data_IF_345534317840
#
_entry.id   IF_345534317840
#
_cell.length_a   1.000
_cell.length_b   1.000
_cell.length_c   1.000
_cell.angle_alpha   90.00
_cell.angle_beta   90.00
_cell.angle_gamma   90.00
#
_symmetry.space_group_name_H-M   'P 1'
#
loop_
_entity.id
_entity.type
_entity.pdbx_description
1 polymer ?
#
# COMPACT_ATOMS: atom_id res chain seq x y z
N UNK A 1 8.68 7.74 -10.73
CA UNK A 1 8.88 7.53 -9.18
C UNK A 1 7.89 8.28 -8.91
N UNK A 2 6.74 7.12 -8.01
CA UNK A 2 5.66 7.62 -7.85
C UNK A 2 5.92 7.88 -6.05
N UNK A 3 4.83 9.21 -5.63
CA UNK A 3 4.86 9.30 -4.45
C UNK A 3 3.59 9.96 -3.83
N UNK A 4 3.51 9.76 -2.63
CA UNK A 4 2.04 10.18 -1.93
C UNK A 4 2.49 11.57 -1.35
N UNK A 5 1.67 13.11 -1.51
CA UNK A 5 1.48 14.08 -1.08
C UNK A 5 0.79 14.69 -0.06
N UNK A 6 1.69 14.26 1.19
CA UNK A 6 0.84 14.62 2.59
C UNK A 6 0.25 15.87 3.42
N UNK A 7 0.42 16.89 2.04
CA UNK A 7 0.18 18.34 2.28
C UNK A 7 -0.96 18.62 1.95
N UNK A 8 -1.79 17.92 0.82
CA UNK A 8 -3.23 17.96 0.52
C UNK A 8 -3.94 17.24 -0.07
N UNK A 9 -5.16 16.49 0.25
CA UNK A 9 -5.93 15.41 0.11
C UNK A 9 -5.37 14.23 -0.06
N UNK A 10 -3.72 14.18 -0.33
CA UNK A 10 -3.32 12.90 -0.23
C UNK A 10 -3.15 12.27 -1.93
N UNK A 11 -2.84 13.11 -2.60
CA UNK A 11 -2.64 12.88 -4.38
C UNK A 11 -1.30 11.83 -4.13
N UNK A 12 -1.55 10.84 -5.08
CA UNK A 12 -0.43 9.79 -5.57
C UNK A 12 -0.21 11.24 -6.87
N UNK A 13 1.79 11.91 -6.63
CA UNK A 13 2.01 12.01 -7.89
C UNK A 13 3.28 11.00 -8.30
N UNK A 14 3.35 11.68 -9.57
CA UNK A 14 4.72 11.04 -10.62
C UNK A 14 5.76 11.87 -11.42
N UNK A 15 6.41 11.43 -11.17
CA UNK A 15 7.86 12.27 -11.54
C UNK A 15 8.69 11.38 -12.61
N UNK A 16 9.48 11.80 -13.29
CA UNK A 16 10.55 10.93 -14.26
C UNK A 16 11.98 11.40 -14.14
N UNK A 17 13.15 11.37 -14.15
CA UNK A 17 14.26 11.49 -14.24
C UNK A 17 15.39 10.41 -14.87
N UNK A 18 16.14 11.14 -15.54
CA UNK A 18 17.17 10.30 -16.21
C UNK A 18 18.37 10.20 -15.34
N UNK A 19 18.42 10.81 -14.38
CA UNK A 19 19.97 10.87 -13.96
C UNK A 19 19.45 10.56 -11.79
N UNK A 20 18.48 10.62 -11.52
CA UNK A 20 17.96 10.72 -10.29
C UNK A 20 18.13 11.75 -9.61
N UNK A 21 18.66 13.22 -10.32
CA UNK A 21 18.88 14.28 -9.93
C UNK A 21 17.70 15.07 -10.29
N UNK A 22 17.83 15.27 -11.49
CA UNK A 22 16.85 16.08 -12.38
C UNK A 22 15.26 15.65 -12.58
N UNK A 23 14.43 15.97 -12.01
CA UNK A 23 13.04 15.58 -12.13
C UNK A 23 12.15 16.24 -13.01
N UNK A 24 11.03 15.86 -13.51
CA UNK A 24 9.98 16.38 -14.16
C UNK A 24 8.90 16.92 -12.92
N UNK A 25 8.01 18.27 -13.83
CA UNK A 25 7.02 18.10 -13.11
C UNK A 25 6.29 17.54 -12.84
N UNK A 26 5.25 17.44 -11.38
CA UNK A 26 4.54 15.93 -11.09
C UNK A 26 3.41 16.28 -11.53
N UNK A 27 3.09 15.07 -12.23
CA UNK A 27 1.64 14.64 -12.30
C UNK A 27 1.01 14.25 -11.35
N UNK A 28 -0.64 14.13 -11.69
CA UNK A 28 -1.11 13.91 -10.62
C UNK A 28 -1.80 12.63 -11.50
N UNK A 29 -1.56 11.11 -10.24
CA UNK A 29 -2.83 10.13 -10.70
C UNK A 29 -3.81 9.66 -9.83
N UNK A 30 -4.78 9.46 -10.47
CA UNK A 30 -6.09 9.22 -9.80
C UNK A 30 -6.46 7.90 -9.51
N UNK A 31 -6.15 7.34 -8.48
CA UNK A 31 -6.58 6.18 -7.72
C UNK A 31 -7.83 6.13 -7.58
N UNK A 32 -8.59 5.18 -8.53
CA UNK A 32 -9.31 4.66 -8.14
C UNK A 32 -10.18 3.51 -6.66
N UNK A 33 -9.98 4.18 -5.63
CA UNK A 33 -10.62 3.55 -4.66
C UNK A 33 -11.61 2.87 -4.50
N UNK A 34 -12.24 1.94 -3.38
CA UNK A 34 -13.36 1.25 -3.52
C UNK A 34 -14.54 2.30 -3.07
N UNK A 35 -14.25 3.74 -2.48
CA UNK A 35 -15.17 4.32 -1.65
C UNK A 35 -14.16 5.90 -1.64
N UNK A 36 -14.90 6.51 -1.75
CA UNK A 36 -13.94 8.45 -2.23
C UNK A 36 -14.21 8.47 -1.13
N UNK A 37 -14.10 8.30 0.24
CA UNK A 37 -13.43 8.15 1.65
C UNK A 37 -12.08 8.42 1.92
N UNK A 38 -11.44 7.47 0.84
CA UNK A 38 -10.01 7.31 1.20
C UNK A 38 -9.36 7.94 0.55
N UNK A 39 -8.00 7.73 0.95
CA UNK A 39 -7.00 8.51 0.55
C UNK A 39 -5.59 7.71 0.94
N UNK A 40 -4.68 8.23 0.32
CA UNK A 40 -3.55 7.77 0.32
C UNK A 40 -2.33 7.29 1.12
N UNK A 41 -1.53 6.91 1.75
CA UNK A 41 -0.92 6.85 2.74
C UNK A 41 0.89 6.69 2.64
N UNK A 42 0.76 5.36 2.07
CA UNK A 42 2.26 5.05 1.54
C UNK A 42 2.10 4.06 0.39
N UNK A 43 2.96 3.91 -0.56
CA UNK A 43 2.84 2.91 -1.81
C UNK A 43 4.22 2.60 -2.06
N UNK A 44 4.25 1.46 -2.60
CA UNK A 44 5.26 0.77 -3.15
C UNK A 44 4.95 0.38 -4.65
N UNK A 45 5.65 0.59 -5.76
CA UNK A 45 5.78 -0.04 -7.26
C UNK A 45 6.57 -0.61 -7.70
N UNK A 46 6.31 -1.88 -8.53
CA UNK A 46 7.21 -2.78 -9.08
C UNK A 46 6.95 -2.29 -10.58
N UNK A 47 7.96 -3.03 -11.56
CA UNK A 47 7.52 -3.01 -12.55
C UNK A 47 7.79 -4.87 -13.03
N UNK A 48 6.69 -5.61 -13.89
CA UNK A 48 6.78 -6.75 -13.86
C UNK A 48 6.25 -6.63 -15.56
N UNK A 49 6.34 -8.25 -15.65
CA UNK A 49 5.89 -8.42 -17.31
C UNK A 49 4.48 -8.13 -17.85
N UNK A 50 3.51 -8.02 -16.44
CA UNK A 50 2.49 -7.30 -16.61
C UNK A 50 2.14 -5.88 -16.70
N UNK A 51 2.95 -5.18 -16.53
CA UNK A 51 3.52 -3.52 -16.38
C UNK A 51 3.76 -3.34 -14.89
N UNK A 52 3.10 -2.16 -14.56
CA UNK A 52 3.47 -1.59 -13.38
C UNK A 52 2.28 -2.15 -12.15
N UNK A 53 3.19 -2.75 -11.13
CA UNK A 53 2.09 -3.13 -10.15
C UNK A 53 2.15 -2.21 -9.09
N UNK A 54 1.18 -1.89 -8.33
CA UNK A 54 1.34 -0.88 -7.11
C UNK A 54 0.56 -1.36 -5.82
N UNK A 55 1.51 -1.39 -4.53
CA UNK A 55 0.51 -1.55 -3.78
C UNK A 55 0.67 -0.04 -2.56
N UNK A 56 -0.90 -0.04 -2.50
CA UNK A 56 -1.07 1.29 -1.42
C UNK A 56 -1.95 0.91 -0.36
N UNK A 57 -1.29 1.64 0.87
CA UNK A 57 -2.06 1.74 2.17
C UNK A 57 -2.98 2.84 2.23
N UNK A 58 -4.28 2.59 2.50
CA UNK A 58 -5.06 3.85 2.61
C UNK A 58 -5.81 3.85 3.53
N UNK A 59 -6.14 5.44 4.07
CA UNK A 59 -7.12 5.37 5.58
C UNK A 59 -7.85 6.12 4.82
N UNK A 60 -9.18 5.58 6.03
CA UNK A 60 -10.40 6.62 5.66
C UNK A 60 -10.41 8.04 6.25
N UNK A 61 -10.75 9.21 5.18
CA UNK A 61 -11.07 10.54 5.61
C UNK A 61 -11.60 10.84 7.00
N UNK A 62 -10.55 11.05 8.04
CA UNK A 62 -10.68 11.73 9.38
C UNK A 62 -10.22 10.12 10.38
N UNK A 63 -9.95 9.19 9.78
CA UNK A 63 -9.67 8.02 10.76
C UNK A 63 -7.88 7.89 10.33
N UNK A 64 -7.27 9.70 10.22
CA UNK A 64 -5.75 9.14 9.95
C UNK A 64 -5.06 8.40 10.75
N UNK A 65 -4.08 7.40 10.48
CA UNK A 65 -3.14 6.40 11.15
C UNK A 65 -4.41 5.31 12.47
N UNK A 66 -5.38 5.42 11.47
CA UNK A 66 -6.55 4.19 11.88
C UNK A 66 -7.31 3.35 10.55
N UNK A 67 -7.76 2.05 10.93
CA UNK A 67 -8.55 1.77 9.64
C UNK A 67 -7.64 1.50 8.31
N UNK A 68 -6.47 1.49 8.21
CA UNK A 68 -5.44 1.67 7.23
C UNK A 68 -5.23 0.23 6.47
N UNK A 69 -6.22 0.07 5.69
CA UNK A 69 -5.88 -1.26 4.92
C UNK A 69 -4.80 -1.20 3.70
N UNK A 70 -4.45 -2.12 3.04
CA UNK A 70 -3.98 -2.33 2.01
C UNK A 70 -4.32 -3.03 0.84
N UNK A 71 -4.23 -1.91 -0.39
CA UNK A 71 -4.77 -1.95 -1.58
C UNK A 71 -3.94 -2.55 -2.59
N UNK A 72 -4.29 -3.48 -3.63
CA UNK A 72 -3.56 -3.92 -4.52
C UNK A 72 -4.34 -2.68 -6.12
N UNK A 73 -3.16 -1.76 -7.05
CA UNK A 73 -4.19 -1.99 -8.30
C UNK A 73 -2.65 -2.30 -9.45
N UNK A 74 -2.95 -2.58 -10.81
CA UNK A 74 -2.11 -2.12 -11.80
C UNK A 74 -2.32 -1.76 -12.78
N UNK A 75 -1.47 -1.16 -13.58
CA UNK A 75 -1.23 -0.34 -15.01
C UNK A 75 -0.61 -0.79 -16.18
N UNK A 76 -0.60 -0.58 -17.36
CA UNK A 76 -0.10 -0.93 -18.40
C UNK A 76 1.29 0.37 -18.87
N UNK A 77 0.74 1.50 -18.05
CA UNK A 77 1.86 2.48 -18.18
C UNK A 77 1.83 3.35 -16.35
N UNK A 78 2.53 4.38 -16.76
CA UNK A 78 2.88 5.17 -15.24
C UNK A 78 1.46 5.96 -14.73
N UNK A 79 0.08 5.88 -15.90
CA UNK A 79 -0.58 6.65 -15.05
C UNK A 79 -1.57 5.79 -14.98
N UNK A 80 -2.29 5.04 -15.82
CA UNK A 80 -4.04 4.66 -16.15
C UNK A 80 -4.28 3.20 -15.19
N UNK A 81 -4.44 3.72 -13.86
CA UNK A 81 -4.23 2.61 -12.54
C UNK A 81 -5.67 1.89 -12.52
N UNK A 82 -6.08 0.44 -13.08
CA UNK A 82 -7.12 -0.27 -12.67
C UNK A 82 -7.73 0.56 -10.90
N UNK A 83 -9.54 0.40 -10.77
CA UNK A 83 -9.67 0.29 -9.92
C UNK A 83 -8.88 -0.48 -8.71
N UNK A 84 -8.48 -0.19 -7.40
CA UNK A 84 -7.82 -0.90 -6.38
C UNK A 84 -9.03 -1.75 -5.69
N UNK A 85 -8.17 -2.81 -5.47
CA UNK A 85 -9.05 -4.01 -4.80
C UNK A 85 -8.46 -3.80 -3.84
N UNK A 86 -9.24 -4.10 -2.33
CA UNK A 86 -8.55 -4.65 -0.66
C UNK A 86 -7.63 -5.98 -1.07
N UNK A 87 -6.64 -6.13 -0.34
CA UNK A 87 -5.79 -6.98 -0.41
C UNK A 87 -5.26 -8.03 0.82
N UNK A 88 -5.26 -6.64 2.07
CA UNK A 88 -5.09 -7.22 3.38
C UNK A 88 -5.43 -6.42 4.33
N UNK A 89 -6.34 -6.75 5.11
CA UNK A 89 -6.99 -5.97 6.47
C UNK A 89 -6.24 -5.81 7.97
N UNK A 90 -6.40 -4.92 8.66
CA UNK A 90 -5.97 -5.27 9.79
C UNK A 90 -7.02 -6.70 10.76
N UNK A 91 -6.21 -7.30 11.74
CA UNK A 91 -6.52 -8.62 12.07
C UNK A 91 -7.73 -8.02 12.93
N UNK A 92 -8.43 -8.91 12.74
CA UNK A 92 -9.88 -8.86 13.63
C UNK A 92 -9.46 -9.04 15.23
N UNK A 93 -8.39 -9.82 16.29
CA UNK A 93 -8.11 -10.21 16.95
C UNK A 93 -7.88 -8.90 17.71
N UNK A 94 -8.60 -9.09 18.83
CA UNK A 94 -8.45 -7.91 20.04
C UNK A 94 -6.97 -7.00 20.51
N UNK A 95 -6.21 -8.22 20.46
CA UNK A 95 -4.82 -7.63 21.13
C UNK A 95 -3.89 -8.02 19.90
N UNK A 96 -4.10 -8.51 18.67
CA UNK A 96 -2.78 -8.76 17.93
C UNK A 96 -2.15 -7.66 17.89
N UNK A 97 -0.99 -7.59 17.09
CA UNK A 97 0.08 -6.49 17.42
C UNK A 97 -0.14 -5.87 15.59
N UNK A 98 -1.28 -6.15 14.60
CA UNK A 98 -1.43 -5.52 13.25
C UNK A 98 -2.75 -4.89 13.36
N UNK A 99 -3.73 -5.54 14.64
CA UNK A 99 -5.44 -5.06 14.59
C UNK A 99 -5.68 -4.03 14.62
N UNK A 100 -4.93 -2.67 14.07
CA UNK A 100 -5.49 -1.09 14.12
C UNK A 100 -4.83 -0.75 12.99
N UNK A 101 -3.86 -1.73 11.72
CA UNK A 101 -4.02 -0.64 10.92
C UNK A 101 -2.53 -1.30 10.11
N UNK A 102 -2.66 -1.00 9.21
CA UNK A 102 -1.67 -1.85 7.91
C UNK A 102 -1.01 -0.19 7.85
N UNK A 103 0.40 -0.15 8.04
CA UNK A 103 1.61 1.41 8.15
C UNK A 103 1.70 1.26 6.51
N UNK A 104 2.77 0.68 6.33
CA UNK A 104 3.39 0.28 5.44
C UNK A 104 3.53 -1.13 4.77
N UNK A 105 3.62 -1.07 3.29
CA UNK A 105 4.25 -2.19 2.44
C UNK A 105 5.30 -2.20 1.72
N UNK A 106 6.22 -3.08 1.36
CA UNK A 106 6.70 -3.36 0.39
C UNK A 106 6.53 -4.86 -0.09
N UNK A 107 6.78 -5.09 -1.57
CA UNK A 107 6.61 -6.26 -2.17
C UNK A 107 7.56 -6.70 -3.27
N UNK A 108 7.60 -8.31 -3.76
CA UNK A 108 8.27 -8.36 -4.82
C UNK A 108 7.65 -9.91 -5.33
N UNK A 109 7.73 -9.94 -6.60
CA UNK A 109 7.20 -11.02 -7.38
C UNK A 109 8.84 -11.98 -7.57
N UNK A 110 8.62 -13.55 -7.36
CA UNK A 110 9.66 -14.24 -7.90
C UNK A 110 9.19 -15.65 -7.86
N UNK A 111 9.36 -16.41 -9.34
CA UNK A 111 9.25 -17.46 -9.55
C UNK A 111 7.49 -17.73 -9.25
N UNK A 112 6.95 -16.66 -9.80
CA UNK A 112 5.29 -16.25 -10.11
C UNK A 112 4.30 -16.04 -8.76
N UNK A 113 5.62 -16.06 -7.58
CA UNK A 113 5.05 -16.10 -5.85
C UNK A 113 4.66 -14.18 -5.49
N UNK A 114 4.14 -13.76 -5.17
CA UNK A 114 4.03 -12.45 -4.17
C UNK A 114 4.42 -12.87 -3.25
N UNK A 115 5.44 -11.76 -2.93
CA UNK A 115 5.74 -12.01 -1.73
C UNK A 115 5.86 -10.32 -0.80
N UNK A 116 4.78 -10.21 -0.07
CA UNK A 116 4.57 -8.75 0.71
C UNK A 116 4.50 -8.93 2.18
N UNK A 117 5.38 -7.61 2.21
CA UNK A 117 5.97 -7.56 3.87
C UNK A 117 5.46 -6.01 4.32
N UNK A 118 4.71 -6.23 5.54
CA UNK A 118 4.16 -4.82 5.64
C UNK A 118 4.54 -4.94 7.25
N UNK A 119 4.22 -3.58 7.90
CA UNK A 119 4.49 -3.19 9.26
C UNK A 119 2.63 -2.96 9.28
N UNK A 120 2.73 -3.91 10.43
CA UNK A 120 1.33 -3.09 10.95
C UNK A 120 1.49 -2.34 12.56
N UNK A 121 0.16 -2.10 13.14
CA UNK A 121 -0.04 -0.87 14.25
C UNK A 121 -1.04 -1.79 14.78
N UNK A 122 -0.70 -2.21 16.31
CA UNK A 122 -1.62 -2.92 17.49
C UNK A 122 -1.59 -2.09 18.50
N UNK A 123 -2.27 -2.82 19.60
CA UNK A 123 -2.69 -2.80 21.08
C UNK A 123 -1.27 -2.80 21.78
N UNK A 124 -1.33 -1.91 22.76
CA UNK A 124 -2.22 -1.12 23.14
C UNK A 124 -2.04 0.22 22.47
N UNK A 125 -3.26 1.45 22.51
CA UNK A 125 -2.63 2.07 21.65
C UNK A 125 -2.18 3.51 22.47
N UNK A 126 -1.16 4.33 21.55
CA UNK A 126 -0.35 5.75 22.15
C UNK A 126 1.05 5.34 21.70
N UNK A 127 1.99 5.71 22.22
CA UNK A 127 3.47 5.72 21.96
C UNK A 127 3.68 4.06 22.65
N UNK A 128 3.15 3.19 23.67
CA UNK A 128 3.52 1.71 23.68
C UNK A 128 2.74 1.17 22.67
N UNK A 129 2.36 1.24 21.22
CA UNK A 129 1.56 0.78 20.28
C UNK A 129 2.33 -0.77 20.29
N UNK A 130 1.85 -1.97 20.14
CA UNK A 130 2.72 -2.94 19.24
C UNK A 130 2.70 -2.70 17.75
N UNK A 131 3.93 -2.71 17.40
CA UNK A 131 4.51 -2.26 15.98
C UNK A 131 5.12 -3.59 15.72
N UNK A 132 4.83 -4.16 14.33
CA UNK A 132 5.87 -5.59 13.90
C UNK A 132 5.59 -5.61 12.51
N UNK A 133 6.73 -6.32 11.87
CA UNK A 133 6.23 -6.84 10.12
C UNK A 133 5.67 -8.10 10.13
N UNK A 134 5.02 -8.56 9.21
CA UNK A 134 4.37 -9.48 8.72
C UNK A 134 4.98 -9.91 7.31
N UNK A 135 4.47 -10.87 6.81
CA UNK A 135 4.97 -11.21 5.94
C UNK A 135 3.67 -12.15 5.24
N UNK A 136 3.29 -12.05 4.06
CA UNK A 136 1.60 -12.66 3.33
C UNK A 136 2.34 -12.80 1.86
N UNK A 137 2.23 -14.07 1.42
CA UNK A 137 2.76 -14.65 -0.10
C UNK A 137 1.51 -15.46 -0.41
N UNK A 138 2.11 -15.40 -1.68
CA UNK A 138 1.13 -16.19 -2.73
C UNK A 138 1.11 -16.17 -4.17
N UNK A 139 0.52 -16.62 -5.00
CA UNK A 139 0.48 -17.00 -6.78
C UNK A 139 -0.21 -16.13 -7.42
N UNK A 140 -0.86 -15.11 -6.51
CA UNK A 140 -1.54 -14.03 -6.55
C UNK A 140 -1.79 -13.18 -5.59
N UNK A 141 -2.10 -11.49 -5.73
CA UNK A 141 -2.28 -10.52 -4.62
C UNK A 141 -4.04 -10.83 -4.15
N UNK A 142 -4.67 -11.96 -5.03
CA UNK A 142 -6.41 -12.32 -4.62
C UNK A 142 -5.96 -13.72 -3.70
N UNK A 143 -4.74 -14.41 -3.38
CA UNK A 143 -4.88 -15.60 -3.05
C UNK A 143 -3.39 -15.65 -2.99
N UNK A 144 -2.85 -14.65 -1.40
CA UNK A 144 -2.12 -14.68 -0.57
C UNK A 144 -2.54 -15.10 0.95
N UNK A 145 -1.63 -15.81 1.81
CA UNK A 145 -1.33 -16.66 3.02
C UNK A 145 -0.76 -16.00 3.95
N UNK A 146 -0.93 -15.82 5.26
CA UNK A 146 -0.32 -15.38 6.12
C UNK A 146 0.74 -16.15 6.36
N UNK A 147 2.26 -16.21 7.04
CA UNK A 147 2.98 -17.17 7.47
C UNK A 147 2.81 -17.37 9.10
N UNK A 148 1.53 -18.65 8.85
CA UNK A 148 1.45 -18.85 10.54
C UNK A 148 2.66 -19.78 11.01
N UNK A 149 3.29 -18.83 11.61
CA UNK A 149 4.50 -19.25 12.96
C UNK A 149 3.81 -20.08 14.20
#
# INVERSE_FOLDING_TARGET
>A
MWTVNCKRKFPVLYRESKDGFHWTTPSTIQLKYPSDRLRSWHLDVIHTEKGYEMLVVAFYKGHRHREMDLYYTSSKNEHDFKKCITILKPSEKEKAWDNRGIYRSSFFVENGIYYIYYSGIGYPKGPNSSQGVGLTYGPSVKNIHGYDA
#
